data_IF_351644108851
#
_entry.id   IF_351644108851
#
_cell.length_a   1.000
_cell.length_b   1.000
_cell.length_c   1.000
_cell.angle_alpha   90.00
_cell.angle_beta   90.00
_cell.angle_gamma   90.00
#
_symmetry.space_group_name_H-M   'P 1'
#
loop_
_entity.id
_entity.type
_entity.pdbx_description
1 polymer ?
#
# COMPACT_ATOMS: atom_id res chain seq x y z
N UNK A 1 21.49 26.14 10.09
CA UNK A 1 20.53 26.38 8.74
C UNK A 1 19.87 24.57 9.07
N UNK A 2 18.74 24.94 8.22
CA UNK A 2 17.10 24.09 8.69
C UNK A 2 18.08 22.78 7.34
N UNK A 3 17.90 21.65 7.31
CA UNK A 3 18.04 20.96 5.99
C UNK A 3 16.19 20.13 6.11
N UNK A 4 15.74 20.64 5.10
CA UNK A 4 14.46 20.21 5.26
C UNK A 4 14.18 19.49 4.13
N UNK A 5 14.61 18.16 4.40
CA UNK A 5 14.36 16.84 3.55
C UNK A 5 15.57 16.36 2.27
N UNK A 6 15.90 16.01 1.54
CA UNK A 6 16.82 15.79 0.36
C UNK A 6 15.62 16.06 -0.74
N UNK A 7 14.29 16.59 -0.62
CA UNK A 7 13.78 17.34 -2.05
C UNK A 7 14.57 18.31 -2.35
N UNK A 8 14.32 18.64 -3.75
CA UNK A 8 15.12 20.04 -4.56
C UNK A 8 14.01 20.65 -4.81
N UNK A 9 12.40 20.61 -4.44
CA UNK A 9 11.52 21.25 -4.50
C UNK A 9 10.14 20.63 -3.27
N UNK A 10 9.97 21.55 -3.49
CA UNK A 10 8.36 21.66 -2.46
C UNK A 10 7.05 20.57 -2.73
N UNK A 11 7.68 20.01 -3.91
CA UNK A 11 5.96 18.71 -4.60
C UNK A 11 6.17 17.72 -3.56
N UNK A 12 4.54 17.37 -3.13
CA UNK A 12 3.92 16.83 -2.37
C UNK A 12 2.54 16.35 -2.61
N UNK A 13 2.69 14.33 -2.66
CA UNK A 13 1.20 14.26 -3.12
C UNK A 13 0.38 14.55 -2.55
N UNK A 14 -0.68 14.88 -2.78
CA UNK A 14 -1.98 14.75 -2.28
C UNK A 14 -2.71 13.95 -2.01
N UNK A 15 -3.11 13.38 -1.12
CA UNK A 15 -3.78 11.72 -0.89
C UNK A 15 -5.17 11.83 -0.44
N UNK A 16 -5.90 11.57 -1.33
CA UNK A 16 -6.93 11.07 -0.94
C UNK A 16 -7.40 9.16 -0.88
N UNK A 17 -7.76 8.45 0.54
CA UNK A 17 -8.61 7.57 0.51
C UNK A 17 -10.00 6.86 0.45
N UNK A 18 -9.88 6.01 -0.19
CA UNK A 18 -12.22 5.67 -0.75
C UNK A 18 -12.08 4.10 -0.44
N UNK A 19 -12.69 3.95 0.42
CA UNK A 19 -13.61 2.86 1.10
C UNK A 19 -14.43 2.30 -0.16
N UNK A 20 -14.34 0.92 -0.40
CA UNK A 20 -14.26 0.20 -1.86
C UNK A 20 -15.56 -0.60 -1.80
N UNK A 21 -16.88 0.47 -1.53
CA UNK A 21 -18.03 -0.27 -1.20
C UNK A 21 -18.26 -0.78 -2.60
N UNK A 22 -18.71 -0.15 -3.76
CA UNK A 22 -18.72 -0.60 -5.00
C UNK A 22 -17.76 -0.22 -6.06
N UNK A 23 -16.91 -0.93 -6.77
CA UNK A 23 -15.85 -0.37 -7.63
C UNK A 23 -16.16 0.36 -8.79
N UNK A 24 -17.60 0.43 -9.23
CA UNK A 24 -18.40 1.79 -10.29
C UNK A 24 -18.10 3.13 -9.77
N UNK A 25 -18.41 3.00 -8.88
CA UNK A 25 -18.84 4.12 -7.14
C UNK A 25 -17.68 4.79 -7.12
N UNK A 26 -16.71 3.97 -6.69
CA UNK A 26 -15.07 4.42 -5.98
C UNK A 26 -14.50 4.91 -7.45
N UNK A 27 -14.43 3.91 -8.09
CA UNK A 27 -14.06 4.44 -9.47
C UNK A 27 -14.53 5.68 -10.35
N UNK A 28 -15.64 6.30 -10.15
CA UNK A 28 -16.36 7.33 -10.36
C UNK A 28 -15.96 8.22 -9.49
N UNK A 29 -16.16 8.55 -8.30
CA UNK A 29 -14.99 9.05 -7.10
C UNK A 29 -13.76 9.33 -7.38
N UNK A 30 -12.89 8.30 -7.54
CA UNK A 30 -11.80 8.47 -8.44
C UNK A 30 -11.51 9.66 -9.08
N UNK A 31 -12.24 9.39 -9.93
CA UNK A 31 -11.95 10.25 -10.95
C UNK A 31 -12.50 11.47 -10.64
N UNK A 32 -13.44 12.00 -10.03
CA UNK A 32 -13.81 13.60 -9.93
C UNK A 32 -12.70 13.93 -9.11
N UNK A 33 -12.33 13.06 -7.68
CA UNK A 33 -10.95 13.34 -6.78
C UNK A 33 -9.59 13.92 -7.83
N UNK A 34 -9.52 13.36 -9.11
CA UNK A 34 -8.51 13.40 -9.82
C UNK A 34 -8.42 15.13 -10.42
N UNK A 35 -9.63 15.31 -10.61
CA UNK A 35 -10.14 16.79 -11.72
C UNK A 35 -10.03 17.65 -10.27
N UNK A 36 -10.02 17.19 -9.28
CA UNK A 36 -9.92 18.27 -8.05
C UNK A 36 -8.06 18.28 -7.67
N UNK A 37 -7.25 17.87 -8.41
CA UNK A 37 -6.36 18.11 -7.53
C UNK A 37 -5.65 17.15 -6.80
N UNK A 38 -6.66 15.91 -6.42
CA UNK A 38 -5.51 15.10 -5.94
C UNK A 38 -4.48 13.93 -6.73
N UNK A 39 -3.22 13.84 -6.36
CA UNK A 39 -2.39 13.07 -7.47
C UNK A 39 -2.03 11.58 -6.41
N UNK A 40 -2.48 11.49 -5.53
CA UNK A 40 -2.66 10.12 -4.66
C UNK A 40 -3.84 9.61 -4.21
N UNK A 41 -3.93 8.15 -5.06
CA UNK A 41 -5.48 7.71 -4.33
C UNK A 41 -5.22 6.52 -3.90
N UNK A 42 -5.56 5.82 -2.36
CA UNK A 42 -6.01 4.96 -1.65
C UNK A 42 -6.82 4.14 -1.70
N UNK A 43 -7.24 3.18 -2.07
CA UNK A 43 -8.32 2.36 -2.07
C UNK A 43 -8.03 1.15 -1.37
N UNK A 44 -9.41 1.05 -0.05
CA UNK A 44 -9.49 -0.13 1.01
C UNK A 44 -10.62 -0.93 0.23
N UNK A 45 -10.13 -2.11 0.28
CA UNK A 45 -10.76 -3.18 -0.30
C UNK A 45 -10.83 -4.20 0.16
N UNK A 46 -12.24 -4.69 0.47
CA UNK A 46 -12.12 -6.50 1.08
C UNK A 46 -11.19 -7.62 0.43
N UNK A 47 -11.11 -8.11 0.96
CA UNK A 47 -9.84 -9.49 0.52
C UNK A 47 -10.51 -10.40 0.08
N UNK A 48 -11.90 -10.66 0.11
CA UNK A 48 -12.49 -11.32 -0.68
C UNK A 48 -13.31 -11.02 -1.76
N UNK A 49 -12.73 -9.39 -2.45
CA UNK A 49 -13.20 -9.00 -3.39
C UNK A 49 -12.20 -8.42 -4.33
N UNK A 50 -10.78 -8.90 -4.22
CA UNK A 50 -9.62 -8.79 -4.83
C UNK A 50 -9.42 -9.69 -5.94
N UNK A 51 -10.04 -9.54 -7.09
CA UNK A 51 -9.99 -10.01 -8.19
C UNK A 51 -9.26 -9.23 -9.74
N UNK A 52 -9.37 -9.64 -10.71
CA UNK A 52 -8.91 -9.02 -11.95
C UNK A 52 -9.87 -7.96 -12.29
N UNK A 53 -11.13 -8.48 -12.67
CA UNK A 53 -12.24 -7.84 -12.86
C UNK A 53 -12.81 -6.66 -12.08
N UNK A 54 -12.40 -6.89 -10.50
CA UNK A 54 -13.08 -5.79 -9.99
C UNK A 54 -11.79 -4.36 -9.75
N UNK A 55 -10.50 -5.23 -9.87
CA UNK A 55 -9.35 -4.09 -10.30
C UNK A 55 -9.04 -3.30 -11.94
N UNK A 56 -9.80 -4.00 -12.39
CA UNK A 56 -10.04 -3.55 -13.51
C UNK A 56 -10.58 -2.26 -14.11
N UNK A 57 -12.04 -2.52 -13.53
CA UNK A 57 -13.16 -1.37 -13.04
C UNK A 57 -12.86 -0.81 -12.41
N UNK A 58 -12.52 -0.77 -11.34
CA UNK A 58 -11.91 0.24 -10.36
C UNK A 58 -10.60 1.29 -10.90
N UNK A 59 -9.77 0.56 -11.84
CA UNK A 59 -8.64 1.79 -12.05
C UNK A 59 -9.18 2.16 -13.40
N UNK A 60 -10.27 1.93 -14.46
CA UNK A 60 -10.85 2.59 -15.70
C UNK A 60 -10.54 3.78 -15.72
N UNK A 61 -10.27 4.19 -16.40
CA UNK A 61 -9.55 5.47 -16.69
C UNK A 61 -8.41 6.20 -15.94
N UNK A 62 -7.79 5.48 -15.06
CA UNK A 62 -6.72 6.10 -14.45
C UNK A 62 -5.75 5.94 -15.21
N UNK A 63 -4.69 7.14 -15.14
CA UNK A 63 -3.47 6.63 -15.73
C UNK A 63 -2.31 6.40 -14.96
N UNK A 64 -2.43 5.10 -14.46
CA UNK A 64 -1.04 4.41 -13.13
C UNK A 64 0.53 5.46 -13.35
N UNK A 65 0.82 5.82 -14.22
CA UNK A 65 2.19 6.41 -14.46
C UNK A 65 1.65 8.02 -13.75
N UNK A 66 0.92 8.37 -13.89
CA UNK A 66 0.33 9.36 -13.48
C UNK A 66 -0.01 9.93 -12.45
N UNK A 67 -0.76 9.03 -11.72
CA UNK A 67 -1.33 8.35 -10.41
C UNK A 67 -0.55 7.65 -9.58
N UNK A 68 -0.38 8.41 -7.86
CA UNK A 68 0.48 7.22 -6.86
C UNK A 68 -1.07 6.24 -6.88
N UNK A 69 -0.62 5.41 -6.75
CA UNK A 69 -1.99 4.47 -6.08
C UNK A 69 -1.40 3.45 -4.90
N UNK A 70 -2.74 3.64 -4.20
CA UNK A 70 -2.06 2.68 -2.71
C UNK A 70 -3.11 1.85 -2.76
N UNK A 71 -2.96 0.59 -2.26
CA UNK A 71 -3.97 -0.29 -2.03
C UNK A 71 -3.81 -0.85 -0.49
N UNK A 72 -5.11 -0.66 0.71
CA UNK A 72 -5.16 -2.12 1.73
C UNK A 72 -6.31 -2.51 1.43
N UNK A 73 -5.77 -3.62 1.89
CA UNK A 73 -6.32 -5.34 2.17
C UNK A 73 -6.13 -5.65 2.93
N UNK A 74 -6.76 -7.26 2.47
CA UNK A 74 -6.42 -8.03 4.30
C UNK A 74 -4.85 -8.61 3.78
N UNK A 75 -4.08 -8.77 4.29
CA UNK A 75 -2.80 -9.34 4.00
C UNK A 75 -2.28 -10.67 3.22
N UNK A 76 -3.59 -11.66 3.74
CA UNK A 76 -3.54 -12.61 3.01
C UNK A 76 -3.92 -12.88 1.28
N UNK A 77 -4.44 -11.19 0.79
CA UNK A 77 -4.55 -11.11 -0.79
C UNK A 77 -3.56 -9.77 -1.21
N UNK A 78 -2.55 -9.54 -0.42
CA UNK A 78 -1.80 -8.54 -0.65
C UNK A 78 -0.61 -9.48 -2.00
N UNK A 79 -0.20 -10.69 -1.83
CA UNK A 79 1.04 -11.26 -2.88
C UNK A 79 -0.55 -10.78 -4.33
N UNK A 80 -1.61 -11.70 -3.91
CA UNK A 80 -2.41 -11.87 -5.27
C UNK A 80 -2.93 -10.53 -5.99
N UNK A 81 -2.95 -9.36 -5.41
CA UNK A 81 -3.29 -8.40 -5.72
C UNK A 81 -2.05 -7.62 -6.58
N UNK A 82 -1.03 -7.73 -5.97
CA UNK A 82 0.27 -7.11 -6.46
C UNK A 82 0.55 -7.59 -7.75
N UNK A 83 -0.17 -9.37 -8.04
CA UNK A 83 -0.21 -10.16 -9.25
C UNK A 83 -1.10 -9.31 -10.46
N UNK A 84 -1.91 -9.14 -9.81
CA UNK A 84 -3.08 -8.58 -10.65
C UNK A 84 -2.87 -7.07 -11.21
N UNK A 85 -2.03 -6.71 -10.25
CA UNK A 85 -1.62 -4.98 -10.21
C UNK A 85 -0.61 -5.13 -11.35
N UNK A 86 0.41 -6.13 -11.34
CA UNK A 86 1.04 -6.26 -12.59
C UNK A 86 0.71 -6.56 -13.47
N UNK A 87 0.07 -7.30 -13.73
CA UNK A 87 -0.65 -7.44 -14.67
C UNK A 87 -2.06 -6.88 -15.82
N UNK A 88 -2.53 -6.06 -14.84
CA UNK A 88 -2.79 -4.84 -15.12
C UNK A 88 -1.91 -3.75 -15.77
N UNK A 89 -1.13 -3.45 -15.19
CA UNK A 89 -0.17 -1.96 -15.65
C UNK A 89 0.49 -2.64 -17.25
N UNK A 90 0.46 -4.12 -17.23
CA UNK A 90 1.30 -4.82 -18.42
C UNK A 90 0.30 -4.64 -19.51
N UNK A 91 -0.81 -5.13 -19.80
CA UNK A 91 -2.03 -4.82 -19.97
C UNK A 91 -2.52 -3.74 -20.90
N UNK A 92 -2.16 -2.57 -20.08
CA UNK A 92 -2.32 -1.08 -20.88
C UNK A 92 -1.38 -0.53 -21.44
N UNK A 93 -0.11 -1.32 -21.36
CA UNK A 93 1.22 -0.96 -22.35
C UNK A 93 1.84 0.01 -20.79
N UNK A 94 1.45 0.17 -19.82
CA UNK A 94 2.22 0.72 -18.95
C UNK A 94 3.59 0.67 -18.52
N UNK A 95 4.33 1.26 -18.55
CA UNK A 95 5.83 0.85 -17.89
C UNK A 95 6.08 1.24 -16.73
N UNK A 96 6.03 -0.35 -15.70
CA UNK A 96 5.93 -0.31 -14.31
C UNK A 96 6.71 0.12 -13.29
N UNK A 97 8.38 0.91 -13.95
CA UNK A 97 9.14 1.60 -13.46
C UNK A 97 8.14 2.96 -13.29
N UNK A 98 7.18 3.31 -13.57
CA UNK A 98 6.76 4.48 -14.04
C UNK A 98 5.49 4.43 -13.11
N UNK A 99 5.55 3.27 -12.70
CA UNK A 99 3.87 3.44 -11.57
C UNK A 99 4.36 3.67 -10.42
N UNK A 100 4.44 4.62 -9.03
CA UNK A 100 4.42 4.48 -7.54
C UNK A 100 3.14 4.24 -7.39
N UNK A 101 2.88 3.63 -5.70
CA UNK A 101 2.56 3.36 -5.24
C UNK A 101 3.00 2.51 -3.74
N UNK A 102 1.75 1.68 -3.44
CA UNK A 102 1.96 1.12 -1.91
C UNK A 102 0.90 0.17 -2.02
N UNK A 103 1.49 -1.72 -1.42
CA UNK A 103 0.33 -2.14 -1.03
C UNK A 103 1.00 -2.24 -0.03
N UNK A 104 -0.44 -1.92 1.21
CA UNK A 104 -0.23 -1.87 2.53
C UNK A 104 -0.18 -3.37 3.43
N UNK A 105 0.69 -4.69 2.73
CA UNK A 105 1.43 -5.81 3.48
C UNK A 105 2.20 -5.46 5.24
N UNK A 106 1.24 -5.52 6.26
CA UNK A 106 1.65 -5.21 7.56
C UNK A 106 1.86 -6.67 8.63
N UNK A 107 2.90 -6.98 8.50
CA UNK A 107 3.10 -9.04 9.50
C UNK A 107 2.84 -8.62 10.55
N UNK A 108 2.22 -7.67 11.41
CA UNK A 108 1.90 -7.75 12.46
C UNK A 108 1.39 -7.05 13.37
N UNK A 109 0.51 -6.76 12.44
CA UNK A 109 -0.93 -5.91 12.45
C UNK A 109 -1.97 -7.11 13.03
N UNK A 110 -2.01 -8.64 12.67
CA UNK A 110 -2.66 -9.43 13.23
C UNK A 110 -2.92 -10.09 14.67
N UNK A 111 -1.39 -10.02 14.67
CA UNK A 111 -0.55 -10.51 16.25
C UNK A 111 -0.91 -9.28 16.85
N UNK A 112 -1.24 -8.14 17.28
CA UNK A 112 -1.16 -7.06 17.86
C UNK A 112 -2.65 -6.72 18.03
N UNK A 113 -3.55 -7.03 17.09
CA UNK A 113 -4.80 -6.29 17.08
C UNK A 113 -5.77 -7.94 17.42
N UNK A 114 -5.50 -8.58 17.46
CA UNK A 114 -5.97 -10.36 17.68
C UNK A 114 -4.98 -11.35 18.68
N UNK A 115 -3.96 -10.84 19.07
CA UNK A 115 -3.45 -11.41 20.17
C UNK A 115 -3.55 -13.09 19.57
N UNK A 116 -3.01 -13.21 18.24
CA UNK A 116 -2.87 -14.55 17.48
C UNK A 116 -1.29 -14.46 17.08
N UNK A 117 -0.56 -15.37 17.11
CA UNK A 117 0.42 -15.52 16.90
C UNK A 117 0.39 -15.92 15.67
N UNK A 118 1.51 -15.01 14.43
CA UNK A 118 1.65 -15.67 13.29
C UNK A 118 3.11 -15.85 12.93
N UNK A 119 3.64 -17.45 13.28
CA UNK A 119 4.89 -18.23 13.06
C UNK A 119 4.81 -17.95 11.31
N UNK A 120 4.24 -17.34 10.74
CA UNK A 120 4.32 -17.65 8.75
C UNK A 120 4.69 -16.16 8.65
N UNK A 121 5.15 -15.34 9.64
CA UNK A 121 4.69 -13.68 9.09
C UNK A 121 5.91 -13.80 8.04
N UNK A 122 7.46 -14.08 8.33
CA UNK A 122 8.36 -14.18 7.48
C UNK A 122 8.36 -14.78 6.08
N UNK A 123 8.17 -15.65 5.79
CA UNK A 123 7.28 -16.25 4.30
C UNK A 123 6.40 -15.63 3.85
N UNK A 124 5.35 -15.06 4.68
CA UNK A 124 4.25 -14.43 4.13
C UNK A 124 4.69 -12.83 3.55
N UNK A 125 5.64 -12.16 4.22
CA UNK A 125 6.24 -11.03 4.05
C UNK A 125 7.46 -11.11 2.93
N UNK A 126 8.30 -12.68 2.63
CA UNK A 126 8.93 -12.79 1.88
C UNK A 126 8.22 -12.62 0.32
N UNK A 127 7.22 -13.70 0.44
CA UNK A 127 6.54 -14.18 -0.94
C UNK A 127 5.91 -12.75 -1.34
N UNK A 128 5.49 -11.21 -0.30
CA UNK A 128 4.95 -10.43 -0.80
C UNK A 128 6.16 -9.93 -1.61
N UNK A 129 7.17 -9.28 -0.77
CA UNK A 129 8.68 -9.03 -1.69
C UNK A 129 9.01 -9.45 -2.67
N UNK A 130 8.63 -10.56 -2.92
CA UNK A 130 9.06 -11.69 -4.31
C UNK A 130 8.20 -11.55 -5.60
N UNK A 131 6.35 -11.14 -5.43
CA UNK A 131 5.72 -10.20 -6.17
C UNK A 131 6.04 -8.95 -6.49
N UNK A 132 6.48 -8.28 -4.90
CA UNK A 132 6.69 -6.76 -5.38
C UNK A 132 8.02 -6.51 -6.14
N UNK A 133 8.84 -7.26 -6.49
CA UNK A 133 9.38 -7.29 -7.99
C UNK A 133 9.02 -6.83 -9.53
N UNK A 134 8.08 -7.20 -9.63
CA UNK A 134 7.21 -6.61 -10.98
C UNK A 134 6.91 -5.07 -10.85
N UNK A 135 6.67 -4.57 -9.72
CA UNK A 135 6.79 -3.43 -9.66
C UNK A 135 7.76 -2.63 -8.73
N UNK A 136 8.65 -2.16 -9.05
CA UNK A 136 10.29 -1.71 -8.34
C UNK A 136 9.79 -0.42 -7.87
N UNK A 137 8.80 0.52 -7.97
CA UNK A 137 8.48 1.77 -7.43
C UNK A 137 7.76 1.47 -6.21
N UNK A 138 6.69 0.01 -6.32
CA UNK A 138 5.64 0.21 -5.07
C UNK A 138 6.67 -0.26 -3.71
N UNK A 139 5.89 0.52 -2.62
CA UNK A 139 6.17 -0.13 -1.30
C UNK A 139 5.30 -0.97 -0.96
N UNK A 140 5.66 -2.73 -0.58
CA UNK A 140 4.73 -3.49 -0.46
C UNK A 140 4.50 -3.93 1.23
N UNK A 141 5.72 -3.54 1.86
CA UNK A 141 5.63 -3.72 2.98
C UNK A 141 5.64 -2.73 4.05
N UNK A 142 4.82 -2.71 5.04
CA UNK A 142 4.69 -1.50 6.69
C UNK A 142 4.66 -1.94 7.38
N UNK A 143 4.81 -1.02 8.12
CA UNK A 143 4.75 -0.70 9.43
C UNK A 143 3.47 0.32 10.04
N UNK A 144 2.73 -0.31 10.58
CA UNK A 144 1.87 0.98 10.87
C UNK A 144 1.81 0.95 12.23
N UNK A 145 2.93 2.11 12.36
CA UNK A 145 3.02 2.51 13.86
C UNK A 145 1.88 3.28 14.83
N UNK A 146 1.25 3.64 14.11
CA UNK A 146 -0.46 4.24 14.53
C UNK A 146 -1.11 2.96 15.47
N UNK A 147 -0.75 1.90 15.19
CA UNK A 147 -1.27 0.66 16.13
C UNK A 147 -1.07 0.78 17.45
N UNK A 148 0.18 1.02 17.77
CA UNK A 148 0.86 1.61 19.03
C UNK A 148 0.18 2.68 19.75
N UNK A 149 0.19 3.70 19.12
CA UNK A 149 -0.39 4.90 19.50
C UNK A 149 -2.19 4.87 20.11
N UNK A 150 -2.85 4.16 18.96
CA UNK A 150 -4.13 3.75 19.67
C UNK A 150 -4.17 2.51 20.63
N UNK A 151 -2.92 1.94 21.35
CA UNK A 151 -3.05 0.78 21.95
C UNK A 151 -2.27 1.73 23.48
N UNK A 152 -2.58 2.85 23.27
CA UNK A 152 -1.95 3.84 24.31
C UNK A 152 0.08 4.02 24.64
N UNK A 153 0.42 3.90 23.77
CA UNK A 153 1.49 4.06 23.43
C UNK A 153 1.97 5.71 23.73
N UNK A 154 3.31 6.21 24.24
CA UNK A 154 3.56 7.04 23.91
C UNK A 154 4.21 7.54 22.87
N UNK A 155 4.58 9.15 22.37
CA UNK A 155 5.29 9.23 20.79
C UNK A 155 7.12 8.41 20.93
N UNK A 156 7.22 8.63 22.27
CA UNK A 156 8.79 7.85 21.89
C UNK A 156 8.47 6.52 21.86
N UNK A 157 7.30 5.67 22.61
CA UNK A 157 7.60 4.22 22.50
C UNK A 157 6.87 3.75 21.06
N UNK A 158 6.09 5.02 20.72
CA UNK A 158 5.40 4.50 19.19
C UNK A 158 6.85 4.32 18.11
N UNK A 159 7.57 5.31 18.39
CA UNK A 159 8.57 5.68 17.90
C UNK A 159 10.05 4.45 17.50
N UNK A 160 10.08 3.66 18.59
CA UNK A 160 10.78 2.92 19.22
C UNK A 160 10.67 1.87 18.95
N UNK A 161 8.80 1.43 19.11
CA UNK A 161 8.46 0.05 18.92
C UNK A 161 8.00 -0.21 16.89
N UNK A 162 7.84 1.34 16.10
CA UNK A 162 8.34 1.33 14.86
C UNK A 162 9.62 0.41 14.37
N UNK A 163 10.41 1.40 15.08
CA UNK A 163 11.84 1.21 14.60
C UNK A 163 12.81 -0.21 14.65
N UNK A 164 12.17 -1.05 15.68
CA UNK A 164 12.55 -1.73 16.43
C UNK A 164 11.40 -3.17 15.22
N UNK A 165 10.39 -2.94 14.70
CA UNK A 165 9.76 -3.68 13.77
C UNK A 165 10.45 -3.66 12.56
N UNK A 166 10.57 -2.55 12.03
CA UNK A 166 11.22 -2.20 10.47
C UNK A 166 12.38 -3.05 10.71
N UNK A 167 13.69 -2.71 12.19
CA UNK A 167 15.08 -3.79 11.93
C UNK A 167 14.46 -4.96 11.91
N UNK A 168 13.56 -5.86 12.35
CA UNK A 168 13.18 -6.92 12.29
C UNK A 168 12.72 -7.17 10.86
N UNK A 169 12.29 -6.53 10.56
CA UNK A 169 11.55 -7.14 8.98
C UNK A 169 12.89 -7.25 7.99
N UNK A 170 14.19 -6.23 8.46
CA UNK A 170 15.09 -6.13 7.54
C UNK A 170 16.27 -7.42 7.94
N UNK A 171 16.59 -7.69 9.07
CA UNK A 171 16.76 -8.80 10.47
C UNK A 171 16.65 -9.79 9.27
N UNK A 172 15.19 -10.13 8.86
CA UNK A 172 14.57 -12.03 8.73
C UNK A 172 14.22 -11.52 7.58
N UNK A 173 14.64 -10.70 6.22
CA UNK A 173 14.26 -10.53 4.97
C UNK A 173 15.51 -10.40 3.91
N UNK A 174 16.57 -9.87 4.61
CA UNK A 174 17.66 -9.84 4.18
C UNK A 174 18.54 -10.92 4.45
#
# INVERSE_FOLDING_TARGET
PYVRGTKKDNDWKVRQNIEVCCFKGANEKALDLLTKGVTSLGFIIKGDEVNEENIATLLEGICPASVELNFNTCNCKAEKLIGILADYFKGKGVDAEKCYGSVNYDAFKKPLVKGKENSEWVEGAAAVLKAGQALPNYRVLAVNAFLFNNAGAYISQELGYALAWGNELMAKLT
#
